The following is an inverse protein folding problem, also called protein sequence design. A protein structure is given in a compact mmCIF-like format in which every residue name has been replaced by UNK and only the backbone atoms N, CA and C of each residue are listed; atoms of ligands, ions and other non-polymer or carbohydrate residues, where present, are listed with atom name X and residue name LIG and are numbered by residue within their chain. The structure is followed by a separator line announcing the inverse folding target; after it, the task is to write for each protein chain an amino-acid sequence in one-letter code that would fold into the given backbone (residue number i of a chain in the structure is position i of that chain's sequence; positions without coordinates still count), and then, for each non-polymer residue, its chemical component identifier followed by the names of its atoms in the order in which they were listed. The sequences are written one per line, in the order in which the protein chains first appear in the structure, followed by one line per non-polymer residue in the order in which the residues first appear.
data_IF_602019772282
#
_entry.id   IF_602019772282
#
_cell.length_a   1.000
_cell.length_b   1.000
_cell.length_c   1.000
_cell.angle_alpha   90.00
_cell.angle_beta   90.00
_cell.angle_gamma   90.00
#
_symmetry.space_group_name_H-M   'P 1'
#
loop_
_entity.id
_entity.type
_entity.pdbx_description
1 polymer ?
#
# COMPACT_ATOMS: atom_id res chain seq x y z
N UNK A 1 14.85 17.79 -25.34
CA UNK A 1 13.83 17.48 -26.47
C UNK A 1 14.95 17.04 -27.61
N UNK A 2 15.03 15.86 -28.19
CA UNK A 2 15.53 15.69 -29.71
C UNK A 2 14.79 16.13 -30.64
N UNK A 3 14.42 17.11 -31.71
CA UNK A 3 13.96 17.52 -32.71
C UNK A 3 13.01 16.84 -33.39
N UNK A 4 11.71 17.03 -33.75
CA UNK A 4 10.77 16.39 -34.35
C UNK A 4 11.43 15.27 -35.36
N UNK A 5 12.04 16.07 -36.34
CA UNK A 5 12.92 15.18 -37.45
C UNK A 5 13.09 14.39 -37.23
N UNK A 6 14.22 13.74 -35.74
CA UNK A 6 14.42 12.55 -35.42
C UNK A 6 13.77 11.76 -34.90
N UNK A 7 12.50 12.11 -34.58
CA UNK A 7 11.90 10.98 -34.30
C UNK A 7 11.13 10.18 -35.23
N UNK A 8 10.69 11.14 -36.26
CA UNK A 8 10.46 10.38 -37.76
C UNK A 8 11.51 9.54 -38.83
N UNK A 9 12.92 9.73 -38.05
CA UNK A 9 13.60 8.81 -38.98
C UNK A 9 13.84 7.41 -38.25
N UNK A 10 13.38 8.02 -36.63
CA UNK A 10 13.52 6.53 -35.86
C UNK A 10 12.65 5.21 -36.13
N UNK A 11 11.09 6.14 -36.27
CA UNK A 11 9.90 5.46 -36.60
C UNK A 11 9.80 4.77 -37.84
N UNK A 12 10.48 5.52 -39.20
CA UNK A 12 11.16 4.99 -40.23
C UNK A 12 11.90 3.42 -40.29
N UNK A 13 13.20 3.74 -38.93
CA UNK A 13 14.11 2.84 -39.55
C UNK A 13 13.54 1.56 -38.08
N UNK A 14 12.39 2.01 -37.42
CA UNK A 14 11.88 0.43 -35.95
C UNK A 14 10.83 -0.05 -37.63
N UNK A 15 10.27 0.80 -38.43
CA UNK A 15 9.68 -0.19 -39.26
C UNK A 15 10.02 -0.75 -40.08
N UNK A 16 11.26 -0.65 -41.24
CA UNK A 16 11.90 -1.24 -41.96
C UNK A 16 13.20 -2.65 -41.43
N UNK A 17 12.84 -2.35 -40.13
CA UNK A 17 13.04 -4.01 -39.04
C UNK A 17 11.98 -4.76 -39.37
N UNK A 18 10.58 -4.31 -38.57
CA UNK A 18 9.36 -4.86 -38.53
C UNK A 18 9.58 -5.48 -39.98
N UNK A 19 9.33 -5.03 -40.82
CA UNK A 19 8.97 -5.75 -41.91
C UNK A 19 9.96 -6.27 -43.22
N UNK A 20 11.27 -6.47 -41.88
CA UNK A 20 12.39 -7.22 -42.50
C UNK A 20 13.04 -7.38 -43.71
N UNK A 21 12.73 -5.92 -44.13
CA UNK A 21 13.56 -5.08 -45.30
C UNK A 21 15.04 -5.06 -44.81
N UNK A 22 15.58 -4.82 -43.32
CA UNK A 22 16.92 -4.46 -42.74
C UNK A 22 16.67 -5.53 -41.61
N UNK A 23 17.47 -6.28 -41.87
CA UNK A 23 17.40 -7.50 -40.53
C UNK A 23 18.50 -6.97 -39.50
N UNK A 24 19.56 -5.85 -39.94
CA UNK A 24 20.46 -5.23 -38.74
C UNK A 24 20.05 -4.16 -38.12
N UNK A 25 19.93 -4.42 -36.78
CA UNK A 25 19.84 -2.82 -36.14
C UNK A 25 21.11 -2.15 -36.41
N UNK A 26 22.07 -2.28 -36.82
CA UNK A 26 23.32 -1.78 -36.90
C UNK A 26 23.72 -1.06 -38.56
N UNK A 27 22.73 -1.54 -39.40
CA UNK A 27 22.48 -1.63 -40.46
C UNK A 27 21.48 -0.46 -41.03
N UNK A 28 20.18 -0.24 -40.13
CA UNK A 28 19.22 0.64 -39.88
C UNK A 28 19.78 1.75 -39.43
N UNK A 29 20.08 1.57 -38.83
CA UNK A 29 20.71 2.89 -37.98
C UNK A 29 21.56 3.98 -38.97
N UNK A 30 22.28 3.25 -39.90
CA UNK A 30 22.73 3.88 -40.47
C UNK A 30 22.32 4.57 -41.50
N UNK A 31 21.14 3.54 -42.04
CA UNK A 31 20.45 3.87 -43.21
C UNK A 31 19.41 5.16 -42.99
N UNK A 32 18.81 5.46 -41.99
CA UNK A 32 18.33 6.00 -41.37
C UNK A 32 18.46 7.44 -40.73
N UNK A 33 20.17 7.38 -40.69
CA UNK A 33 20.98 8.44 -40.10
C UNK A 33 20.19 9.01 -38.28
N UNK A 34 20.37 7.55 -37.73
CA UNK A 34 19.91 7.59 -36.07
C UNK A 34 20.83 6.82 -35.30
N UNK A 35 20.98 7.60 -34.00
CA UNK A 35 22.19 7.09 -32.63
C UNK A 35 21.64 5.50 -32.84
N UNK A 36 22.20 4.43 -33.17
CA UNK A 36 21.82 3.19 -32.52
C UNK A 36 21.55 3.22 -31.34
N UNK A 37 21.75 3.34 -30.09
CA UNK A 37 21.79 3.54 -28.71
C UNK A 37 20.38 3.98 -28.88
N UNK A 38 19.73 4.59 -29.31
CA UNK A 38 18.15 5.43 -29.49
C UNK A 38 17.54 4.79 -30.03
N UNK A 39 18.21 3.61 -31.18
CA UNK A 39 17.29 2.89 -31.83
C UNK A 39 16.52 1.91 -31.22
N UNK A 40 17.99 1.46 -30.61
CA UNK A 40 17.55 -0.29 -29.81
C UNK A 40 17.07 0.07 -28.40
N UNK A 41 16.79 1.17 -27.52
CA UNK A 41 16.21 1.26 -26.60
C UNK A 41 14.86 1.70 -26.95
N UNK A 42 14.72 2.35 -27.78
CA UNK A 42 13.24 2.35 -28.89
C UNK A 42 12.97 0.95 -29.31
N UNK A 43 13.48 -0.09 -29.75
CA UNK A 43 12.80 -1.12 -30.04
C UNK A 43 12.90 -2.16 -29.17
N UNK A 44 13.64 -1.40 -27.57
CA UNK A 44 13.18 -2.90 -26.79
C UNK A 44 12.17 -1.83 -25.63
N UNK A 45 11.55 -0.71 -26.23
CA UNK A 45 10.57 0.10 -25.29
C UNK A 45 9.62 0.14 -25.70
N UNK A 46 8.52 -0.69 -24.91
CA UNK A 46 6.72 -0.12 -25.00
C UNK A 46 6.28 -0.84 -26.44
N UNK A 47 5.20 -1.61 -26.41
CA UNK A 47 4.23 -1.76 -27.00
C UNK A 47 3.17 -1.72 -25.72
N UNK A 48 2.53 0.05 -26.10
CA UNK A 48 1.89 0.62 -25.47
C UNK A 48 0.20 -0.05 -25.87
N UNK A 49 0.00 -0.15 -24.57
CA UNK A 49 -1.90 -0.49 -24.28
C UNK A 49 -2.45 0.20 -24.99
N UNK A 50 -3.94 -0.12 -25.85
CA UNK A 50 -5.09 0.40 -25.99
C UNK A 50 -5.80 0.33 -25.21
N UNK A 51 -6.31 1.41 -24.95
CA UNK A 51 -7.78 1.61 -24.24
C UNK A 51 -8.48 0.49 -23.81
N UNK A 52 -9.41 0.24 -22.76
CA UNK A 52 -10.21 0.46 -22.33
C UNK A 52 -10.68 -0.02 -21.02
N UNK A 53 -11.39 0.91 -20.42
CA UNK A 53 -12.12 0.55 -18.78
C UNK A 53 -13.21 -0.44 -19.08
N UNK A 54 -13.22 -1.27 -17.40
CA UNK A 54 -14.57 -0.96 -16.67
C UNK A 54 -14.12 -2.22 -15.74
N UNK A 55 -14.35 -1.65 -14.30
CA UNK A 55 -15.08 -2.62 -13.29
C UNK A 55 -14.58 -3.62 -13.04
N UNK A 56 -14.15 -4.37 -11.65
CA UNK A 56 -14.73 -3.44 -10.15
C UNK A 56 -13.80 -5.14 -9.26
N UNK A 57 -13.25 -4.88 -8.02
CA UNK A 57 -13.45 -4.98 -6.94
C UNK A 57 -13.10 -6.90 -7.05
N UNK A 58 -12.36 -6.94 -6.20
CA UNK A 58 -12.40 -7.60 -4.51
C UNK A 58 -11.03 -8.27 -4.02
N UNK A 59 -10.31 -7.01 -2.77
CA UNK A 59 -8.95 -7.98 -2.65
C UNK A 59 -9.56 -8.09 -1.40
N UNK A 60 -9.46 -9.20 -0.68
CA UNK A 60 -9.45 -9.61 0.50
C UNK A 60 -8.51 -8.97 1.33
N UNK A 61 -9.37 -9.22 2.88
CA UNK A 61 -8.87 -8.17 3.98
C UNK A 61 -7.53 -8.91 4.42
N UNK A 62 -6.89 -10.17 3.87
CA UNK A 62 -5.50 -10.82 4.20
C UNK A 62 -4.50 -10.06 3.67
N UNK A 63 -4.84 -9.54 2.50
CA UNK A 63 -3.66 -9.17 1.55
C UNK A 63 -3.30 -7.45 2.27
N UNK A 64 -3.73 -7.00 2.59
CA UNK A 64 -3.25 -5.71 3.56
C UNK A 64 -2.70 -5.82 4.84
N UNK A 65 -2.74 -6.99 5.37
CA UNK A 65 -1.62 -7.36 6.88
C UNK A 65 -0.50 -6.99 7.29
N UNK A 66 0.29 -7.12 6.42
CA UNK A 66 2.04 -7.32 6.21
C UNK A 66 2.68 -6.37 5.58
N UNK A 67 3.84 -5.73 5.48
CA UNK A 67 4.72 -5.35 5.04
C UNK A 67 5.28 -6.20 3.85
N UNK A 68 5.43 -7.41 3.96
CA UNK A 68 5.45 -8.70 2.62
C UNK A 68 4.08 -8.81 1.96
N UNK A 69 2.73 -8.56 2.49
CA UNK A 69 1.35 -8.28 1.98
C UNK A 69 2.08 -6.81 0.98
N UNK A 70 2.59 -5.73 1.07
CA UNK A 70 2.45 -4.86 0.55
C UNK A 70 3.79 -5.31 -0.56
N UNK A 71 4.95 -5.68 -0.57
CA UNK A 71 5.59 -5.93 -1.26
C UNK A 71 5.25 -7.47 -2.19
N UNK A 72 4.69 -8.09 -1.80
CA UNK A 72 3.79 -9.20 -2.23
C UNK A 72 2.73 -8.63 -3.49
N UNK A 73 1.98 -7.75 -3.11
CA UNK A 73 1.35 -6.64 -4.14
C UNK A 73 2.31 -6.59 -4.75
N UNK A 74 2.98 -5.66 -4.49
CA UNK A 74 4.11 -4.63 -5.51
C UNK A 74 4.71 -5.88 -6.54
N UNK A 75 5.55 -6.81 -5.65
CA UNK A 75 5.85 -8.06 -6.83
C UNK A 75 4.97 -8.20 -8.08
N UNK A 76 3.19 -8.40 -7.47
CA UNK A 76 2.21 -9.33 -8.50
C UNK A 76 1.95 -7.83 -9.57
N UNK A 77 1.82 -6.49 -8.95
CA UNK A 77 1.47 -5.55 -10.07
C UNK A 77 2.70 -5.23 -10.92
N UNK A 78 4.18 -5.45 -10.60
CA UNK A 78 5.42 -5.97 -11.32
C UNK A 78 5.48 -6.74 -12.54
N UNK A 79 4.56 -7.97 -11.47
CA UNK A 79 4.54 -9.27 -12.54
C UNK A 79 3.21 -9.40 -13.50
N UNK A 80 2.21 -8.53 -13.11
CA UNK A 80 1.23 -7.88 -14.57
C UNK A 80 1.85 -6.97 -15.12
N UNK A 81 2.50 -6.45 -15.22
CA UNK A 81 3.11 -5.33 -15.87
C UNK A 81 4.08 -6.26 -17.25
N UNK A 82 3.73 -7.54 -17.39
CA UNK A 82 4.39 -7.93 -18.44
C UNK A 82 5.75 -7.89 -19.08
N UNK A 83 6.47 -7.33 -18.20
CA UNK A 83 7.96 -7.40 -18.68
C UNK A 83 8.63 -9.16 -19.26
N UNK A 84 9.23 -8.86 -20.12
CA UNK A 84 9.91 -10.07 -20.82
C UNK A 84 10.59 -11.11 -20.36
N UNK A 85 11.08 -10.78 -19.18
CA UNK A 85 12.02 -10.72 -18.21
C UNK A 85 11.47 -11.13 -17.18
N UNK A 86 11.46 -12.51 -16.38
CA UNK A 86 10.75 -12.46 -14.66
C UNK A 86 11.24 -11.58 -14.26
N UNK A 87 10.12 -10.36 -13.74
CA UNK A 87 10.69 -9.04 -12.50
C UNK A 87 11.19 -9.52 -11.39
N UNK A 88 12.50 -9.40 -11.11
CA UNK A 88 13.04 -9.25 -10.36
C UNK A 88 12.10 -8.70 -8.77
N UNK A 89 12.26 -9.94 -7.76
CA UNK A 89 11.46 -9.48 -6.59
C UNK A 89 11.63 -8.37 -6.06
N UNK A 90 11.21 -7.39 -5.53
CA UNK A 90 11.33 -5.95 -4.89
C UNK A 90 12.04 -6.38 -3.87
N UNK A 91 13.22 -5.73 -3.61
CA UNK A 91 14.06 -5.48 -2.31
C UNK A 91 13.38 -5.31 -1.37
N UNK A 92 14.08 -5.94 -0.12
CA UNK A 92 13.34 -5.78 1.25
C UNK A 92 13.23 -4.37 2.02
N UNK A 93 14.15 -3.34 1.50
CA UNK A 93 13.84 -1.93 1.72
C UNK A 93 13.27 -1.58 0.72
N UNK A 94 12.74 -1.52 -0.07
CA UNK A 94 11.67 -0.82 -1.27
C UNK A 94 10.66 -0.15 -0.65
N UNK A 95 9.97 -0.87 0.36
CA UNK A 95 9.25 -0.45 0.93
C UNK A 95 9.23 1.03 2.20
N UNK A 96 10.12 1.06 2.48
CA UNK A 96 11.03 1.96 3.10
C UNK A 96 11.66 3.11 2.43
N UNK A 97 12.48 2.91 1.21
CA UNK A 97 12.79 3.82 0.46
C UNK A 97 11.31 4.68 -0.60
N UNK A 98 10.45 3.78 -0.70
CA UNK A 98 9.38 4.03 -1.08
C UNK A 98 8.37 4.92 -0.49
N UNK A 99 8.21 4.90 1.02
CA UNK A 99 7.74 5.76 1.88
C UNK A 99 8.53 7.23 1.98
N UNK A 100 10.07 7.00 1.98
CA UNK A 100 10.95 8.53 1.97
C UNK A 100 11.08 9.05 0.82
N UNK A 101 11.25 8.34 -0.40
CA UNK A 101 10.42 9.44 -1.58
C UNK A 101 8.71 10.05 -1.70
N UNK A 102 8.09 9.74 -0.76
CA UNK A 102 6.62 10.51 -0.77
C UNK A 102 6.43 10.59 0.61
N UNK A 103 6.45 11.64 0.99
CA UNK A 103 6.29 12.40 2.82
C UNK A 103 4.95 12.40 2.90
N UNK A 104 4.10 12.23 1.57
CA UNK A 104 2.68 12.61 2.14
C UNK A 104 2.49 11.01 2.52
N UNK A 105 3.05 10.33 2.93
CA UNK A 105 2.77 8.92 2.83
C UNK A 105 3.60 8.52 4.41
N UNK A 106 2.88 7.90 5.12
CA UNK A 106 3.51 7.06 6.38
C UNK A 106 2.97 5.85 6.93
N UNK A 107 4.04 5.49 7.61
CA UNK A 107 3.74 3.73 8.34
C UNK A 107 3.24 4.23 9.57
N UNK A 108 2.09 3.47 10.15
CA UNK A 108 1.42 3.60 11.42
C UNK A 108 1.04 2.06 11.61
N UNK A 109 1.16 1.73 12.75
CA UNK A 109 0.87 0.48 13.49
C UNK A 109 -0.91 0.77 14.06
N UNK A 110 -1.35 -0.47 14.03
CA UNK A 110 -3.13 -0.27 14.10
C UNK A 110 -2.98 -1.74 14.97
N UNK A 111 -3.45 -1.28 15.82
CA UNK A 111 -4.08 -2.47 16.92
C UNK A 111 -5.38 -2.96 16.58
N UNK A 112 -5.85 -4.04 16.95
CA UNK A 112 -6.79 -4.79 16.53
C UNK A 112 -7.67 -4.73 17.30
N UNK A 113 -9.05 -3.94 17.59
CA UNK A 113 -9.92 -3.21 18.41
C UNK A 113 -11.41 -4.64 18.59
N UNK A 114 -11.53 -5.04 19.75
CA UNK A 114 -12.79 -5.61 20.06
C UNK A 114 -13.90 -4.85 19.27
N UNK A 115 -14.67 -5.60 18.43
CA UNK A 115 -15.80 -5.45 18.33
C UNK A 115 -16.81 -5.29 18.78
N UNK A 116 -17.20 -6.38 19.85
CA UNK A 116 -17.98 -6.01 20.84
C UNK A 116 -17.67 -4.62 21.55
N UNK A 117 -16.41 -4.42 22.12
CA UNK A 117 -15.87 -3.39 22.48
C UNK A 117 -15.94 -2.25 22.10
N UNK A 118 -15.72 -2.19 20.90
CA UNK A 118 -16.22 -0.61 19.76
C UNK A 118 -18.10 -0.57 20.22
N UNK A 119 -18.25 -1.23 19.68
CA UNK A 119 -19.99 -1.30 19.75
C UNK A 119 -20.80 -0.34 20.70
N UNK A 120 -20.43 -0.74 22.03
CA UNK A 120 -20.91 -0.74 24.00
C UNK A 120 -20.10 0.50 24.09
N UNK A 121 -18.72 0.93 23.40
CA UNK A 121 -18.46 2.31 24.02
C UNK A 121 -18.96 3.91 23.35
N UNK A 122 -20.25 3.46 23.59
CA UNK A 122 -20.67 5.60 23.59
C UNK A 122 -20.02 6.43 24.38
N UNK A 123 -19.43 7.22 24.22
CA UNK A 123 -19.06 8.22 24.91
C UNK A 123 -20.57 8.35 25.98
N UNK A 124 -21.67 9.46 25.34
CA UNK A 124 -22.16 9.82 26.45
C UNK A 124 -22.59 8.57 27.27
N UNK A 125 -22.63 6.91 27.01
CA UNK A 125 -22.85 6.57 28.44
C UNK A 125 -21.61 6.06 29.43
N UNK A 126 -20.84 6.08 28.59
CA UNK A 126 -19.72 6.55 29.36
C UNK A 126 -19.30 7.79 30.53
N UNK A 127 -19.65 8.59 29.67
CA UNK A 127 -19.85 9.98 31.06
C UNK A 127 -20.52 9.46 31.44
N UNK A 128 -21.83 9.57 31.37
CA UNK A 128 -22.82 9.08 32.39
C UNK A 128 -22.52 8.18 33.47
N UNK A 129 -21.68 7.07 33.13
CA UNK A 129 -21.39 6.30 34.52
C UNK A 129 -20.77 7.06 35.40
N UNK A 130 -19.75 7.69 34.51
CA UNK A 130 -18.47 8.58 35.25
C UNK A 130 -19.02 9.90 36.11
N UNK A 131 -20.08 10.10 35.37
CA UNK A 131 -20.35 11.22 36.28
C UNK A 131 -21.58 10.74 37.70
N UNK A 132 -22.10 8.95 37.49
CA UNK A 132 -22.93 8.79 38.60
C UNK A 132 -21.79 8.44 39.78
N UNK A 133 -20.93 7.78 39.07
CA UNK A 133 -19.81 7.19 40.06
C UNK A 133 -19.22 8.50 41.21
N UNK A 134 -18.39 9.73 40.43
CA UNK A 134 -18.23 10.76 41.05
C UNK A 134 -19.13 11.30 42.14
N UNK A 135 -20.74 11.41 42.18
CA UNK A 135 -22.00 11.85 42.68
C UNK A 135 -21.87 10.74 43.79
N UNK A 136 -21.97 9.54 43.81
CA UNK A 136 -21.82 8.44 44.54
C UNK A 136 -20.74 8.70 45.28
N UNK A 137 -19.21 8.58 44.86
CA UNK A 137 -18.36 8.85 45.75
C UNK A 137 -18.12 10.50 46.27
N UNK A 138 -18.86 11.03 46.33
CA UNK A 138 -19.14 12.67 46.79
C UNK A 138 -19.85 12.52 48.10
N UNK A 139 -21.02 11.77 47.97
CA UNK A 139 -21.68 11.43 48.52
C UNK A 139 -21.60 10.54 50.17
N UNK A 140 -21.25 9.13 49.52
CA UNK A 140 -20.25 8.86 50.77
C UNK A 140 -18.96 9.04 51.15
N UNK A 141 -18.75 10.18 50.33
CA UNK A 141 -17.03 11.07 51.01
C UNK A 141 -15.82 9.66 50.83
N UNK A 142 -16.25 8.87 49.57
CA UNK A 142 -15.50 7.72 49.48
C UNK A 142 -13.84 8.52 49.03
N UNK A 143 -12.70 8.49 49.77
CA UNK A 143 -11.68 8.57 49.78
C UNK A 143 -10.64 7.86 48.33
N UNK A 144 -9.64 8.69 47.44
CA UNK A 144 -9.39 7.84 46.49
C UNK A 144 -8.40 6.61 46.65
N UNK A 145 -7.79 6.97 48.02
CA UNK A 145 -7.55 5.68 48.82
C UNK A 145 -7.90 4.63 49.08
N UNK A 146 -9.09 4.94 48.69
CA UNK A 146 -10.08 3.86 49.46
C UNK A 146 -10.46 3.02 47.69
N UNK A 147 -10.33 3.32 46.79
CA UNK A 147 -10.39 3.08 45.73
C UNK A 147 -9.47 1.77 44.91
N UNK A 148 -10.14 0.82 44.92
CA UNK A 148 -9.41 -0.26 44.78
C UNK A 148 -9.62 -1.05 43.68
N UNK A 149 -8.61 -1.30 42.26
CA UNK A 149 -9.12 -2.22 41.09
C UNK A 149 -9.17 -3.42 41.50
N UNK A 150 -10.21 -4.31 41.45
CA UNK A 150 -10.45 -5.51 41.29
C UNK A 150 -10.65 -5.98 39.81
N UNK A 151 -9.87 -6.52 39.64
CA UNK A 151 -9.53 -6.80 37.85
C UNK A 151 -8.63 -8.34 38.04
N UNK A 152 -9.48 -9.26 37.61
CA UNK A 152 -8.77 -11.24 38.13
C UNK A 152 -7.47 -10.66 36.47
N UNK A 153 -6.14 -11.03 36.76
CA UNK A 153 -5.44 -11.08 35.94
C UNK A 153 -5.64 -12.57 35.48
N UNK A 154 -6.09 -12.63 34.60
CA UNK A 154 -7.01 -13.58 33.40
C UNK A 154 -5.46 -13.93 32.52
N UNK A 155 -5.29 -15.49 31.61
CA UNK A 155 -4.81 -15.15 30.75
C UNK A 155 -5.56 -14.92 30.04
N UNK A 156 -4.75 -14.38 29.26
CA UNK A 156 -4.90 -13.19 27.62
C UNK A 156 -5.30 -14.26 26.61
N UNK A 157 -6.20 -14.95 26.92
CA UNK A 157 -6.65 -16.29 25.37
C UNK A 157 -7.05 -15.32 24.42
N UNK A 158 -5.97 -14.58 23.57
CA UNK A 158 -6.61 -14.00 22.23
C UNK A 158 -5.16 -13.63 21.69
N UNK A 159 -4.95 -13.27 19.99
CA UNK A 159 -4.29 -13.04 19.46
C UNK A 159 -4.18 -11.23 19.32
N UNK A 160 -3.16 -10.63 20.07
CA UNK A 160 -3.21 -9.22 20.23
C UNK A 160 -2.27 -8.81 18.59
N UNK A 161 -2.86 -8.94 17.80
CA UNK A 161 -1.88 -8.68 16.24
C UNK A 161 -2.08 -7.44 16.01
N UNK A 162 -0.89 -6.96 15.62
CA UNK A 162 -0.52 -5.66 15.33
C UNK A 162 -0.16 -5.41 14.03
N UNK A 163 -0.71 -4.43 13.22
CA UNK A 163 -0.55 -4.78 12.03
C UNK A 163 -0.09 -3.33 11.51
N UNK A 164 0.71 -3.59 10.33
CA UNK A 164 1.13 -2.03 10.00
C UNK A 164 0.70 -1.79 8.60
N UNK A 165 0.08 -0.67 8.63
CA UNK A 165 -0.59 -0.37 7.39
C UNK A 165 0.21 1.10 6.84
N UNK A 166 0.14 1.54 5.72
CA UNK A 166 0.76 2.52 5.02
C UNK A 166 -0.49 3.42 4.69
N UNK A 167 -0.53 4.89 5.32
CA UNK A 167 -1.42 5.76 5.36
C UNK A 167 -1.05 7.23 5.38
N UNK A 168 -2.35 8.08 4.49
CA UNK A 168 -1.86 9.86 4.40
C UNK A 168 -1.00 10.08 5.59
N UNK A 169 0.02 11.00 5.61
CA UNK A 169 0.60 11.66 6.17
C UNK A 169 -0.77 12.54 7.40
N UNK A 170 -1.84 13.19 6.50
CA UNK A 170 -2.53 13.85 7.22
C UNK A 170 -3.75 13.13 8.05
N UNK A 171 -3.65 12.49 8.22
CA UNK A 171 -4.38 10.90 8.95
C UNK A 171 -4.37 11.33 10.59
N UNK A 172 -4.72 12.34 11.10
CA UNK A 172 -4.73 12.68 12.37
C UNK A 172 -5.46 11.24 13.54
N UNK A 173 -4.12 10.79 14.48
CA UNK A 173 -5.27 9.38 15.29
C UNK A 173 -4.19 8.38 14.63
N UNK A 174 -4.64 7.50 15.47
CA UNK A 174 -4.64 5.79 15.36
C UNK A 174 -6.28 5.07 14.78
N UNK A 175 -6.16 5.25 13.29
CA UNK A 175 -8.05 4.27 13.40
C UNK A 175 -7.79 3.24 13.96
N UNK A 176 -8.48 2.88 14.31
CA UNK A 176 -8.45 1.29 14.76
C UNK A 176 -9.37 0.56 13.57
N UNK A 177 -8.65 -0.76 13.51
CA UNK A 177 -8.80 -2.22 13.21
C UNK A 177 -9.99 -2.94 13.45
N UNK A 178 -11.57 -2.57 13.15
CA UNK A 178 -12.12 -3.44 14.25
C UNK A 178 -12.67 -4.34 13.21
N UNK A 179 -12.54 -6.13 14.23
CA UNK A 179 -12.72 -7.50 14.12
C UNK A 179 -13.53 -7.78 14.57
N UNK A 180 -14.13 -8.93 13.51
CA UNK A 180 -15.54 -9.87 13.72
C UNK A 180 -14.89 -10.54 14.79
N UNK A 181 -14.98 -10.51 15.74
CA UNK A 181 -14.80 -11.77 17.19
C UNK A 181 -13.93 -13.05 16.67
N UNK A 182 -13.41 -13.17 17.92
CA UNK A 182 -12.59 -14.25 18.60
C UNK A 182 -11.82 -13.54 19.56
N UNK A 183 -13.09 -13.30 20.86
CA UNK A 183 -12.35 -12.64 22.21
C UNK A 183 -13.26 -13.26 22.96
N UNK A 184 -13.03 -14.70 23.46
CA UNK A 184 -13.34 -14.78 24.64
C UNK A 184 -12.44 -14.73 25.70
#
# INVERSE_FOLDING_TARGET
MPPAEQEGRILLAINAIKTKQITSVRKAARVFDVPRGTLNARLCRRVQMGTTYTKRFRMTKLEEESPSGVQAMANTLVSERGEVTPPLPVGKNWLTAFLYCYPELKMKYIHKYNYKRAKYEDPKVICEWFNRFLEVKGQYSILDEDIYNFDKTGFAMGIIAITKVVISSDTFGKPPLIQPGNRE
#
